data_IF_117282049860
#
_entry.id   IF_117282049860
#
_cell.length_a   1.000
_cell.length_b   1.000
_cell.length_c   1.000
_cell.angle_alpha   90.00
_cell.angle_beta   90.00
_cell.angle_gamma   90.00
#
_symmetry.space_group_name_H-M   'P 1'
#
loop_
_entity.id
_entity.type
_entity.pdbx_description
1 polymer ?
#
# COMPACT_ATOMS: atom_id res chain seq x y z
N UNK A 1 18.89 -43.53 -2.77
CA UNK A 1 17.08 -43.01 -2.80
C UNK A 1 17.29 -42.42 -1.49
N UNK A 2 17.18 -41.39 -1.35
CA UNK A 2 16.70 -40.80 -0.43
C UNK A 2 15.71 -39.51 -1.07
N UNK A 3 14.55 -39.10 -0.76
CA UNK A 3 13.34 -38.51 -1.68
C UNK A 3 13.39 -37.15 -0.03
N UNK A 4 13.82 -35.76 -0.20
CA UNK A 4 13.26 -35.47 1.03
C UNK A 4 14.40 -34.21 0.82
N UNK A 5 14.89 -33.35 0.30
CA UNK A 5 15.24 -31.93 0.13
C UNK A 5 15.22 -31.25 -0.99
N UNK A 6 14.12 -30.48 -1.39
CA UNK A 6 14.08 -30.01 -2.34
C UNK A 6 13.58 -28.61 -1.57
N UNK A 7 14.58 -27.87 -1.30
CA UNK A 7 14.31 -26.54 -0.38
C UNK A 7 14.45 -26.13 -1.86
N UNK A 8 12.79 -25.13 -1.23
CA UNK A 8 12.69 -23.70 -2.52
C UNK A 8 14.21 -23.01 -2.86
N UNK A 9 14.93 -23.85 -4.13
CA UNK A 9 15.84 -22.32 -4.81
C UNK A 9 15.20 -21.03 -5.02
N UNK A 10 15.24 -20.50 -4.05
CA UNK A 10 15.06 -18.67 -4.75
C UNK A 10 16.31 -18.47 -5.72
N UNK A 11 16.52 -18.91 -6.91
CA UNK A 11 17.22 -19.24 -7.70
C UNK A 11 17.12 -16.96 -7.75
N UNK A 12 18.38 -16.71 -7.66
CA UNK A 12 18.70 -15.42 -7.94
C UNK A 12 17.97 -14.87 -8.99
N UNK A 13 17.46 -13.92 -8.54
CA UNK A 13 16.42 -12.73 -9.69
C UNK A 13 16.05 -13.12 -10.83
N UNK A 14 15.30 -14.13 -10.27
CA UNK A 14 13.74 -14.80 -11.00
C UNK A 14 12.61 -13.60 -10.76
N UNK A 15 12.01 -12.82 -11.58
CA UNK A 15 10.73 -12.10 -11.58
C UNK A 15 9.62 -13.11 -11.13
N UNK A 16 8.77 -13.04 -9.86
CA UNK A 16 7.49 -13.74 -9.55
C UNK A 16 6.07 -13.45 -10.28
N UNK A 17 6.39 -11.92 -10.37
CA UNK A 17 5.32 -10.66 -10.78
C UNK A 17 5.27 -10.51 -12.36
N UNK A 18 5.50 -11.46 -13.29
CA UNK A 18 5.46 -10.89 -14.46
C UNK A 18 3.96 -10.66 -14.89
N UNK A 19 3.45 -11.05 -14.12
CA UNK A 19 1.51 -11.38 -14.33
C UNK A 19 0.62 -10.26 -13.95
N UNK A 20 -0.59 -9.78 -14.41
CA UNK A 20 -2.01 -9.27 -13.75
C UNK A 20 -2.09 -10.28 -12.72
N UNK A 21 -1.88 -11.44 -12.93
CA UNK A 21 -2.70 -12.41 -12.07
C UNK A 21 -2.30 -12.75 -10.23
N UNK A 22 -0.28 -12.08 -10.77
CA UNK A 22 0.20 -12.40 -9.50
C UNK A 22 0.68 -10.83 -9.04
N UNK A 23 0.42 -9.83 -9.81
CA UNK A 23 0.81 -8.14 -10.01
C UNK A 23 -0.89 -7.38 -9.65
N UNK A 24 -1.51 -7.41 -8.74
CA UNK A 24 -3.00 -7.46 -8.63
C UNK A 24 -2.82 -5.35 -8.38
N UNK A 25 -3.55 -5.00 -9.47
CA UNK A 25 -4.27 -3.84 -9.96
C UNK A 25 -5.63 -3.61 -9.50
N UNK A 26 -6.06 -2.26 -8.84
CA UNK A 26 -7.11 -2.20 -7.85
C UNK A 26 -7.99 -2.38 -8.79
N UNK A 27 -8.97 -2.74 -8.70
CA UNK A 27 -10.31 -3.19 -9.91
C UNK A 27 -11.38 -2.03 -9.69
N UNK A 28 -12.97 -1.92 -9.98
CA UNK A 28 -13.70 -0.78 -9.68
C UNK A 28 -14.01 -0.92 -8.30
N UNK A 29 -14.32 -2.19 -7.50
CA UNK A 29 -14.68 -3.34 -6.63
C UNK A 29 -13.61 -2.76 -5.22
N UNK A 30 -12.36 -2.70 -5.96
CA UNK A 30 -11.52 -2.23 -4.86
C UNK A 30 -10.84 -0.62 -4.57
N UNK A 31 -11.54 0.28 -5.45
CA UNK A 31 -11.48 1.29 -5.69
C UNK A 31 -12.96 2.27 -4.74
N UNK A 32 -12.13 2.85 -3.63
CA UNK A 32 -13.70 3.18 -2.84
C UNK A 32 -14.05 4.94 -4.03
N UNK A 33 -14.93 4.98 -3.52
CA UNK A 33 -15.93 6.73 -3.70
C UNK A 33 -14.75 7.32 -3.44
N UNK A 34 -14.01 8.71 -4.59
CA UNK A 34 -13.40 9.47 -4.07
C UNK A 34 -14.39 11.35 -4.23
N UNK A 35 -14.29 11.98 -2.63
CA UNK A 35 -14.91 12.62 -2.55
C UNK A 35 -13.63 14.11 -2.95
N UNK A 36 -13.63 15.14 -4.09
CA UNK A 36 -12.68 16.06 -4.37
C UNK A 36 -13.24 17.29 -3.56
N UNK A 37 -12.49 17.97 -3.38
CA UNK A 37 -12.32 19.31 -2.35
C UNK A 37 -11.34 20.34 -3.40
N UNK A 38 -11.65 21.43 -3.75
CA UNK A 38 -10.95 22.32 -4.34
C UNK A 38 -10.77 23.62 -3.45
N UNK A 39 -9.20 24.10 -3.50
CA UNK A 39 -8.77 25.16 -2.71
C UNK A 39 -8.04 25.72 -3.54
N UNK A 40 -8.09 26.87 -3.65
CA UNK A 40 -7.09 27.80 -4.81
C UNK A 40 -6.30 28.86 -4.27
N UNK A 41 -5.04 28.57 -4.96
CA UNK A 41 -3.72 29.77 -3.97
C UNK A 41 -3.26 29.57 -5.28
N UNK A 42 -3.45 31.34 -6.62
CA UNK A 42 -2.72 30.90 -7.32
C UNK A 42 -0.58 31.26 -6.78
N UNK A 43 -0.53 31.09 -8.51
CA UNK A 43 1.18 31.49 -8.30
C UNK A 43 1.80 32.43 -8.94
N UNK A 44 2.58 33.31 -8.15
CA UNK A 44 2.53 34.63 -8.84
C UNK A 44 3.62 34.02 -10.01
N UNK A 45 4.21 33.02 -10.44
CA UNK A 45 5.44 32.90 -11.12
C UNK A 45 5.11 32.05 -12.80
N UNK A 46 3.70 31.57 -12.60
CA UNK A 46 2.79 31.32 -13.47
C UNK A 46 1.85 32.07 -14.74
N UNK A 47 2.47 32.10 -16.18
CA UNK A 47 1.18 32.56 -16.27
C UNK A 47 -0.12 31.92 -16.21
N UNK A 48 -1.00 32.89 -15.92
CA UNK A 48 -2.05 32.22 -15.29
C UNK A 48 -2.49 31.81 -13.96
N UNK A 49 -1.42 31.73 -13.30
CA UNK A 49 -1.24 31.57 -12.15
C UNK A 49 -1.42 29.79 -11.67
N UNK A 50 -1.11 28.96 -12.52
CA UNK A 50 -1.29 27.31 -12.85
C UNK A 50 -0.63 26.78 -11.68
N UNK A 51 -0.87 26.10 -10.99
CA UNK A 51 0.09 25.15 -10.46
C UNK A 51 -0.17 23.38 -10.56
N UNK A 52 0.87 22.54 -10.84
CA UNK A 52 1.27 21.51 -11.10
C UNK A 52 0.82 20.76 -9.86
N UNK A 53 -0.18 19.24 -10.72
CA UNK A 53 -1.05 18.38 -9.40
C UNK A 53 -1.01 16.86 -9.85
N UNK A 54 -0.55 16.54 -11.07
CA UNK A 54 -0.50 15.08 -11.39
C UNK A 54 -0.44 14.11 -10.16
N UNK A 55 1.09 14.17 -9.77
CA UNK A 55 1.77 13.40 -8.48
C UNK A 55 0.95 13.54 -7.31
N UNK A 56 0.45 14.67 -6.63
CA UNK A 56 -0.07 14.39 -5.45
C UNK A 56 -1.21 13.71 -4.84
N UNK A 57 -1.97 13.17 -5.66
CA UNK A 57 -2.62 11.84 -5.77
C UNK A 57 -1.76 10.83 -4.99
N UNK A 58 -0.69 10.45 -6.06
CA UNK A 58 -0.09 9.38 -5.98
C UNK A 58 0.83 9.65 -4.45
N UNK A 59 1.49 10.89 -4.35
CA UNK A 59 1.92 11.13 -3.17
C UNK A 59 1.30 10.98 -1.58
N UNK A 60 0.36 11.30 -1.70
CA UNK A 60 -0.68 11.97 -0.36
C UNK A 60 -1.39 10.75 0.34
N UNK A 61 -2.54 9.80 -0.90
CA UNK A 61 -3.22 8.71 -0.80
C UNK A 61 -2.32 7.38 0.00
N UNK A 62 -1.17 6.63 -0.58
CA UNK A 62 -0.85 6.17 0.26
C UNK A 62 -0.65 6.32 1.66
N UNK A 63 0.02 7.74 1.97
CA UNK A 63 0.46 7.76 3.51
C UNK A 63 -0.70 7.78 4.37
N UNK A 64 -1.83 8.61 3.43
CA UNK A 64 -3.31 8.94 4.11
C UNK A 64 -3.82 7.37 4.66
N UNK A 65 -3.68 6.03 3.67
CA UNK A 65 -4.42 5.06 4.00
C UNK A 65 -3.34 4.05 5.13
N UNK A 66 -2.19 4.41 4.67
CA UNK A 66 -0.81 3.62 6.17
C UNK A 66 -1.29 4.48 7.12
N UNK A 67 -1.90 5.69 7.32
CA UNK A 67 -1.61 6.20 8.57
C UNK A 67 -3.31 6.06 8.96
N UNK A 68 -4.33 6.03 8.30
CA UNK A 68 -5.31 5.27 8.71
C UNK A 68 -5.30 3.92 9.31
N UNK A 69 -4.62 2.75 8.93
CA UNK A 69 -4.49 1.78 9.24
C UNK A 69 -3.61 0.98 10.60
N UNK A 70 -2.92 2.16 10.59
CA UNK A 70 -2.12 2.43 12.00
C UNK A 70 -3.28 2.89 13.50
N UNK A 71 -3.69 3.93 12.65
CA UNK A 71 -4.96 4.80 13.67
C UNK A 71 -5.32 3.07 14.04
N UNK A 72 -6.06 2.60 13.43
CA UNK A 72 -7.32 1.41 13.44
C UNK A 72 -6.56 0.45 14.34
N UNK A 73 -5.16 -0.05 14.07
CA UNK A 73 -4.64 -0.97 14.66
C UNK A 73 -3.41 -0.49 16.08
N UNK A 74 -3.62 0.62 16.57
CA UNK A 74 -2.90 1.70 17.41
C UNK A 74 -3.18 0.88 19.09
N UNK A 75 -4.89 0.54 19.05
CA UNK A 75 -5.06 -0.16 20.61
C UNK A 75 -4.58 -1.54 20.73
N UNK A 76 -4.13 -1.98 19.60
CA UNK A 76 -3.40 -3.39 19.61
C UNK A 76 -1.79 -3.03 20.13
N UNK A 77 -1.19 -1.88 20.01
CA UNK A 77 0.33 -1.66 20.10
C UNK A 77 1.17 -2.04 18.82
N UNK A 78 0.07 -2.13 17.30
CA UNK A 78 0.95 -2.84 16.27
C UNK A 78 1.40 -1.27 15.80
N UNK A 79 2.67 -0.79 15.23
CA UNK A 79 2.99 0.03 14.37
C UNK A 79 3.54 -1.03 12.79
N UNK A 80 2.98 0.18 11.60
CA UNK A 80 2.80 -0.23 10.63
C UNK A 80 3.67 0.44 10.00
N UNK A 81 5.28 0.37 8.79
CA UNK A 81 6.35 0.88 8.90
C UNK A 81 6.33 0.58 7.25
N UNK A 82 5.68 -0.32 7.13
CA UNK A 82 6.14 -0.71 5.47
C UNK A 82 5.01 -1.09 4.31
N UNK A 83 4.84 -0.89 3.06
CA UNK A 83 4.37 -1.57 2.14
C UNK A 83 4.53 -2.68 1.46
N UNK A 84 3.58 -3.49 0.89
CA UNK A 84 2.39 -3.44 0.81
C UNK A 84 1.27 -3.93 2.35
N UNK A 85 0.48 -3.47 2.44
CA UNK A 85 -0.40 -3.61 3.88
C UNK A 85 -1.33 -5.18 3.21
N UNK A 86 -0.95 -6.19 3.29
CA UNK A 86 -2.06 -7.83 2.53
C UNK A 86 -2.32 -8.02 4.11
N UNK A 87 -3.60 -8.55 3.30
CA UNK A 87 -4.72 -8.75 4.22
C UNK A 87 -4.12 -9.61 5.28
N UNK A 88 -3.29 -10.89 4.87
CA UNK A 88 -1.92 -12.05 5.17
C UNK A 88 -1.11 -11.51 6.35
N UNK A 89 -0.82 -10.37 6.36
CA UNK A 89 0.30 -9.48 7.17
C UNK A 89 -0.64 -9.20 8.70
N UNK A 90 -1.36 -8.41 8.13
CA UNK A 90 -2.37 -7.55 9.22
C UNK A 90 -3.17 -8.68 10.20
N UNK A 91 -3.71 -9.88 9.64
CA UNK A 91 -4.17 -11.02 10.47
C UNK A 91 -3.14 -11.91 11.25
N UNK A 92 -1.97 -11.70 10.30
CA UNK A 92 -0.99 -12.71 11.58
C UNK A 92 -0.93 -11.64 12.51
N UNK A 93 -0.49 -10.17 12.71
CA UNK A 93 -0.35 -9.29 13.71
C UNK A 93 -1.01 -9.34 14.66
N UNK A 94 -2.49 -8.53 13.65
CA UNK A 94 -3.72 -9.36 14.95
C UNK A 94 -3.72 -10.31 15.79
N UNK A 95 -3.74 -11.20 15.01
CA UNK A 95 -3.53 -12.70 15.69
C UNK A 95 -2.55 -13.07 17.37
N UNK A 96 -1.39 -12.29 16.79
CA UNK A 96 -0.12 -12.22 17.54
C UNK A 96 -0.41 -11.45 18.72
N UNK A 97 -1.09 -10.17 18.64
CA UNK A 97 -1.14 -8.94 19.48
C UNK A 97 -2.38 -9.77 19.96
N UNK A 98 -3.18 -10.30 19.96
CA UNK A 98 -4.14 -10.85 21.05
C UNK A 98 -3.78 -11.89 22.21
N UNK A 99 -2.80 -12.95 21.48
CA UNK A 99 -2.35 -14.16 22.42
C UNK A 99 -1.20 -13.32 23.23
N UNK A 100 -1.28 -12.47 23.54
CA UNK A 100 -0.32 -12.25 24.49
C UNK A 100 -1.35 -11.43 25.92
#
# INVERSE_FOLDING_TARGET
>A
MSPGARATSRTCCQLLTTSLIDYLLPGATETPPIEVLHLESPSPNTIGGWKGMGEGGSINAPAAVVSAVNDALRRLGIAVDHTPLTPDWIAREVKRARST
#
